data_IF_106246642941
#
_entry.id   IF_106246642941
#
_cell.length_a   1.000
_cell.length_b   1.000
_cell.length_c   1.000
_cell.angle_alpha   90.00
_cell.angle_beta   90.00
_cell.angle_gamma   90.00
#
_symmetry.space_group_name_H-M   'P 1'
#
loop_
_entity.id
_entity.type
_entity.pdbx_description
1 polymer ?
#
# COMPACT_ATOMS: atom_id res chain seq x y z
N UNK A 1 10.83 -4.54 -58.72
CA UNK A 1 9.33 -4.82 -57.76
C UNK A 1 9.95 -4.51 -56.41
N UNK A 2 9.96 -3.50 -55.76
CA UNK A 2 10.70 -2.69 -54.18
C UNK A 2 9.03 -2.83 -53.46
N UNK A 3 9.06 -3.97 -52.54
CA UNK A 3 7.40 -3.61 -51.78
C UNK A 3 8.36 -2.66 -50.81
N UNK A 4 7.32 -1.56 -50.66
CA UNK A 4 6.80 -0.75 -49.68
C UNK A 4 7.07 -1.26 -48.35
N UNK A 5 7.43 -1.62 -46.96
CA UNK A 5 7.56 -1.90 -45.57
C UNK A 5 7.28 -0.77 -45.53
N UNK A 6 5.62 -1.04 -44.92
CA UNK A 6 5.06 -0.25 -44.00
C UNK A 6 5.92 -0.32 -42.65
N UNK A 7 5.60 1.21 -42.05
CA UNK A 7 6.87 1.10 -40.82
C UNK A 7 5.81 0.13 -39.49
N UNK A 8 6.06 -0.77 -39.41
CA UNK A 8 5.85 -1.51 -38.37
C UNK A 8 5.82 -0.52 -36.99
N UNK A 9 4.10 -0.60 -36.69
CA UNK A 9 3.65 -0.09 -35.24
C UNK A 9 5.00 -0.38 -34.38
N UNK A 10 5.93 0.64 -33.56
CA UNK A 10 6.03 0.10 -33.09
C UNK A 10 5.45 -0.85 -31.70
N UNK A 11 5.84 -1.78 -31.44
CA UNK A 11 4.72 -2.19 -29.93
C UNK A 11 5.04 -1.26 -29.08
N UNK A 12 3.92 -0.64 -28.86
CA UNK A 12 3.97 0.26 -27.84
C UNK A 12 5.00 -0.07 -26.30
N UNK A 13 6.08 0.63 -26.18
CA UNK A 13 6.97 0.44 -25.42
C UNK A 13 6.21 0.23 -24.12
N UNK A 14 5.48 -1.20 -23.90
CA UNK A 14 5.10 -1.67 -22.37
C UNK A 14 6.66 -1.24 -21.68
N UNK A 15 6.77 0.20 -21.58
CA UNK A 15 7.51 0.01 -20.12
C UNK A 15 6.94 -0.09 -19.21
N UNK A 16 6.88 -1.32 -18.72
CA UNK A 16 7.05 -2.24 -17.61
C UNK A 16 7.97 -1.09 -17.04
N UNK A 17 7.53 0.29 -16.55
CA UNK A 17 7.79 1.13 -16.08
C UNK A 17 8.68 0.75 -14.75
N UNK A 18 9.70 0.21 -14.29
CA UNK A 18 10.55 0.14 -13.19
C UNK A 18 11.25 1.51 -12.58
N UNK A 19 10.17 2.59 -13.33
CA UNK A 19 9.67 3.68 -12.12
C UNK A 19 9.42 2.81 -10.32
N UNK A 20 10.33 2.60 -9.59
CA UNK A 20 9.89 2.30 -8.36
C UNK A 20 8.19 2.55 -8.13
N UNK A 21 7.43 1.49 -8.48
CA UNK A 21 6.11 1.77 -8.03
C UNK A 21 6.02 2.09 -6.56
N UNK A 22 5.10 3.03 -6.52
CA UNK A 22 5.14 3.81 -4.64
C UNK A 22 4.57 2.87 -4.24
N UNK A 23 5.36 2.17 -2.79
CA UNK A 23 4.33 1.45 -1.93
C UNK A 23 2.92 1.52 -1.89
N UNK A 24 2.19 0.75 -1.95
CA UNK A 24 0.54 0.71 -1.30
C UNK A 24 0.51 1.89 -0.14
N UNK A 25 -0.64 2.66 -0.22
CA UNK A 25 -0.61 3.27 0.89
C UNK A 25 -1.44 2.43 1.87
N UNK A 26 -1.26 2.60 3.65
CA UNK A 26 -1.87 2.34 3.79
C UNK A 26 -3.58 2.06 3.78
N UNK A 27 -4.69 1.36 3.87
CA UNK A 27 -6.21 1.30 3.57
C UNK A 27 -6.43 2.65 4.62
N UNK A 28 -7.62 3.09 4.36
CA UNK A 28 -8.06 4.36 4.60
C UNK A 28 -9.12 3.77 5.82
N UNK A 29 -9.70 3.59 7.47
CA UNK A 29 -10.68 3.14 7.69
C UNK A 29 -11.80 3.56 7.74
N UNK A 30 -12.90 2.53 7.63
CA UNK A 30 -14.33 2.55 7.46
C UNK A 30 -14.70 3.54 8.24
N UNK A 31 -15.40 5.15 7.60
CA UNK A 31 -16.49 6.11 8.21
C UNK A 31 -17.56 5.00 9.32
N UNK A 32 -18.01 5.87 10.63
CA UNK A 32 -19.11 4.93 11.31
C UNK A 32 -20.05 4.40 10.58
N UNK A 33 -20.80 4.95 9.83
CA UNK A 33 -21.91 5.34 9.07
C UNK A 33 -21.67 4.33 7.93
N UNK A 34 -20.69 3.93 7.05
CA UNK A 34 -20.28 3.33 6.24
C UNK A 34 -20.25 1.35 7.04
N UNK A 35 -19.73 1.56 8.04
CA UNK A 35 -19.32 0.63 8.83
C UNK A 35 -20.75 -0.27 8.96
N UNK A 36 -21.52 0.42 9.42
CA UNK A 36 -22.98 0.16 9.88
C UNK A 36 -23.86 -0.10 8.71
N UNK A 37 -23.39 0.51 7.76
CA UNK A 37 -24.81 0.17 6.29
C UNK A 37 -24.24 -1.22 5.67
N UNK A 38 -22.46 -1.54 5.66
CA UNK A 38 -22.36 -2.83 5.27
C UNK A 38 -22.64 -4.19 6.17
N UNK A 39 -23.34 -3.73 7.58
CA UNK A 39 -23.35 -4.99 8.67
C UNK A 39 -24.72 -5.02 7.88
N UNK A 40 -25.67 -3.99 7.93
CA UNK A 40 -27.22 -3.62 7.72
C UNK A 40 -27.58 -4.04 6.08
N UNK A 41 -26.90 -3.67 5.51
CA UNK A 41 -27.25 -4.10 4.02
C UNK A 41 -28.03 -5.09 3.99
N UNK A 42 -26.96 -6.58 4.05
CA UNK A 42 -27.38 -8.05 4.19
C UNK A 42 -29.16 -7.95 4.42
N UNK A 43 -28.97 -7.62 5.82
CA UNK A 43 -30.54 -7.58 6.76
C UNK A 43 -31.41 -7.04 6.20
N UNK A 44 -31.41 -6.02 5.58
CA UNK A 44 -32.23 -5.24 4.99
C UNK A 44 -32.63 -5.70 3.67
N UNK A 45 -31.52 -6.14 2.35
CA UNK A 45 -31.97 -6.73 1.54
C UNK A 45 -32.61 -7.85 1.86
N UNK A 46 -32.86 -9.03 3.03
CA UNK A 46 -32.63 -10.27 2.88
C UNK A 46 -34.42 -9.68 3.38
N UNK A 47 -34.92 -8.88 4.04
CA UNK A 47 -36.11 -8.31 4.66
C UNK A 47 -36.96 -7.42 3.48
N UNK A 48 -36.13 -7.21 2.49
CA UNK A 48 -36.82 -6.78 1.67
C UNK A 48 -36.03 -7.05 0.21
N UNK A 49 -36.48 -8.20 -0.63
CA UNK A 49 -36.09 -8.52 -1.50
C UNK A 49 -36.23 -8.25 -3.13
N UNK A 50 -37.68 -7.39 -2.84
CA UNK A 50 -37.77 -6.35 -4.18
C UNK A 50 -37.47 -4.95 -4.38
N UNK A 51 -37.22 -4.83 -2.85
CA UNK A 51 -36.74 -3.24 -3.25
C UNK A 51 -35.40 -2.79 -4.22
N UNK A 52 -35.57 -1.66 -4.69
CA UNK A 52 -34.53 -1.69 -5.24
C UNK A 52 -33.22 -0.52 -4.82
N UNK A 53 -31.71 -1.03 -4.71
CA UNK A 53 -30.83 -1.01 -4.46
C UNK A 53 -30.67 0.92 -3.70
N UNK A 54 -31.39 1.60 -4.46
CA UNK A 54 -31.22 2.88 -3.76
C UNK A 54 -32.41 3.04 -2.47
N UNK A 55 -33.48 2.57 -2.48
CA UNK A 55 -34.08 1.99 -1.89
C UNK A 55 -33.47 1.91 -0.44
N UNK A 56 -32.98 0.08 -0.37
CA UNK A 56 -32.43 -0.21 0.57
C UNK A 56 -31.64 0.92 1.26
N UNK A 57 -30.55 1.69 0.24
CA UNK A 57 -29.78 2.95 1.16
C UNK A 57 -30.47 3.96 2.00
N UNK A 58 -31.58 3.97 1.13
CA UNK A 58 -32.36 5.24 2.19
C UNK A 58 -33.05 4.27 3.70
N UNK A 59 -33.62 3.09 3.22
CA UNK A 59 -33.72 2.44 4.20
C UNK A 59 -32.86 2.66 5.72
N UNK A 60 -31.58 2.04 5.42
CA UNK A 60 -30.06 1.96 6.10
C UNK A 60 -29.77 3.49 6.71
N UNK A 61 -29.95 4.39 5.94
CA UNK A 61 -29.82 5.79 6.19
C UNK A 61 -30.88 6.43 7.08
N UNK A 62 -31.78 5.97 7.41
CA UNK A 62 -32.80 5.99 8.04
C UNK A 62 -32.70 5.36 9.48
N UNK A 63 -32.69 4.22 9.14
CA UNK A 63 -32.06 2.87 10.75
C UNK A 63 -30.92 3.47 11.66
N UNK A 64 -30.10 4.52 9.86
CA UNK A 64 -28.70 4.83 10.72
C UNK A 64 -28.93 6.14 12.06
N UNK A 65 -30.01 6.83 11.82
CA UNK A 65 -30.40 8.16 12.36
C UNK A 65 -30.85 7.79 13.42
N UNK A 66 -31.75 6.79 13.45
CA UNK A 66 -32.87 6.11 14.95
C UNK A 66 -32.12 5.05 15.66
N UNK A 67 -30.53 5.05 15.52
CA UNK A 67 -30.43 4.02 16.33
C UNK A 67 -29.82 5.43 17.64
N UNK A 68 -29.74 5.22 18.63
CA UNK A 68 -28.89 4.77 20.09
C UNK A 68 -27.85 5.84 19.79
N UNK A 69 -27.74 7.11 20.82
CA UNK A 69 -26.19 7.54 20.85
C UNK A 69 -25.51 6.57 21.57
N UNK A 70 -25.76 5.61 21.94
CA UNK A 70 -24.85 4.68 23.09
C UNK A 70 -24.22 4.05 21.42
N UNK A 71 -25.58 3.26 20.83
CA UNK A 71 -24.70 2.44 20.27
C UNK A 71 -24.07 3.32 18.88
N UNK A 72 -23.95 4.34 18.61
CA UNK A 72 -23.55 4.84 17.58
C UNK A 72 -21.74 5.41 17.96
N UNK A 73 -21.98 5.29 19.19
CA UNK A 73 -20.42 5.35 20.05
C UNK A 73 -19.72 4.18 20.04
N UNK A 74 -20.22 2.84 20.00
CA UNK A 74 -19.51 1.86 19.81
C UNK A 74 -18.72 1.75 18.05
N UNK A 75 -19.38 2.13 17.23
CA UNK A 75 -19.23 2.54 15.80
C UNK A 75 -18.09 3.74 15.73
N UNK A 76 -18.48 4.84 16.78
CA UNK A 76 -16.99 6.14 16.54
C UNK A 76 -15.82 5.39 17.50
N UNK A 77 -16.08 4.90 18.53
CA UNK A 77 -15.06 4.45 18.98
C UNK A 77 -13.74 3.13 18.17
N UNK A 78 -14.69 1.99 17.68
CA UNK A 78 -14.12 1.64 16.52
C UNK A 78 -13.16 2.28 15.85
N UNK A 79 -14.31 3.29 14.90
CA UNK A 79 -13.23 4.06 14.15
C UNK A 79 -12.32 5.07 14.64
N UNK A 80 -12.64 5.40 15.60
CA UNK A 80 -11.49 6.37 16.33
C UNK A 80 -10.24 5.43 16.28
N UNK A 81 -10.43 4.11 17.16
CA UNK A 81 -8.86 3.26 17.03
C UNK A 81 -8.45 3.15 15.86
N UNK A 82 -9.10 2.65 14.90
CA UNK A 82 -8.39 2.18 13.42
C UNK A 82 -7.89 3.32 13.04
N UNK A 83 -8.31 4.54 13.03
CA UNK A 83 -7.91 6.15 12.44
C UNK A 83 -6.78 5.96 13.27
N UNK A 84 -6.23 5.62 14.53
CA UNK A 84 -5.11 6.16 14.75
C UNK A 84 -4.17 5.20 14.53
N UNK A 85 -4.36 3.87 14.32
CA UNK A 85 -3.77 2.76 13.69
C UNK A 85 -3.27 2.76 12.34
N UNK A 86 -4.18 3.44 11.74
CA UNK A 86 -4.28 4.17 10.31
C UNK A 86 -3.02 5.29 9.96
N UNK A 87 -3.27 6.43 11.18
CA UNK A 87 -2.40 7.51 11.09
C UNK A 87 -0.87 7.08 11.52
N UNK A 88 -0.76 6.12 12.86
CA UNK A 88 0.58 4.95 12.60
C UNK A 88 1.17 4.68 11.97
N UNK A 89 -0.10 3.76 10.87
CA UNK A 89 1.01 3.28 9.72
C UNK A 89 1.11 4.12 8.85
N UNK A 90 0.40 4.95 8.17
CA UNK A 90 0.44 6.17 7.32
C UNK A 90 1.70 7.12 7.43
N UNK A 91 2.24 7.26 9.21
CA UNK A 91 3.68 8.25 9.16
C UNK A 91 4.54 6.87 9.02
N UNK A 92 4.54 5.67 9.75
CA UNK A 92 5.38 4.58 9.08
C UNK A 92 5.75 4.31 7.37
N UNK A 93 4.50 4.77 6.49
CA UNK A 93 4.49 4.59 5.29
C UNK A 93 5.27 5.94 4.51
N UNK A 94 5.11 6.74 5.04
CA UNK A 94 6.26 8.40 4.82
C UNK A 94 7.41 7.82 5.25
N UNK A 95 7.85 6.98 6.28
CA UNK A 95 8.78 7.07 6.71
C UNK A 95 9.64 6.07 6.25
N UNK A 96 9.23 5.34 5.44
CA UNK A 96 9.30 3.81 4.44
C UNK A 96 10.71 4.10 3.78
N UNK A 97 11.86 3.15 3.79
CA UNK A 97 12.67 3.49 3.10
C UNK A 97 12.33 3.80 1.53
N UNK A 98 11.31 2.33 1.12
CA UNK A 98 10.56 2.65 -0.50
C UNK A 98 10.20 4.11 0.01
N UNK A 99 9.37 4.23 0.73
CA UNK A 99 8.42 5.61 -0.20
C UNK A 99 9.64 6.62 -0.06
N UNK A 100 10.45 6.96 0.71
CA UNK A 100 11.76 8.21 0.10
C UNK A 100 12.38 7.70 -0.83
N UNK A 101 13.04 6.55 -1.52
CA UNK A 101 13.34 6.55 -2.68
C UNK A 101 12.61 6.65 -3.75
N UNK A 102 11.14 6.51 -3.59
CA UNK A 102 10.79 6.57 -4.82
C UNK A 102 10.48 8.53 -4.57
N UNK A 103 10.23 9.01 -3.85
CA UNK A 103 10.36 10.58 -3.51
C UNK A 103 11.48 11.15 -4.37
N UNK A 104 12.51 10.70 -3.90
CA UNK A 104 13.52 11.20 -4.31
C UNK A 104 14.19 11.15 -5.98
N UNK A 105 13.13 9.69 -6.32
CA UNK A 105 13.44 9.43 -7.89
C UNK A 105 12.54 10.61 -8.20
N UNK A 106 11.27 10.30 -7.92
CA UNK A 106 10.32 11.56 -8.52
C UNK A 106 10.97 12.75 -8.68
N UNK A 107 11.63 13.15 -7.38
CA UNK A 107 12.03 14.60 -7.42
C UNK A 107 13.35 15.18 -8.59
N UNK A 108 13.59 13.95 -8.43
CA UNK A 108 15.27 13.71 -9.32
C UNK A 108 14.50 13.70 -11.19
N UNK A 109 13.89 13.13 -11.24
CA UNK A 109 13.18 13.48 -12.80
C UNK A 109 12.69 14.66 -13.18
N UNK A 110 11.73 15.27 -12.22
CA UNK A 110 11.37 16.64 -12.15
C UNK A 110 12.16 17.78 -12.56
N UNK A 111 13.54 17.50 -11.77
CA UNK A 111 15.08 18.29 -11.72
C UNK A 111 15.37 18.53 -13.19
N UNK A 112 15.40 16.79 -13.81
CA UNK A 112 15.83 16.57 -14.85
C UNK A 112 14.99 17.25 -16.09
N UNK A 113 13.75 17.45 -15.81
CA UNK A 113 12.53 18.11 -16.65
C UNK A 113 12.43 19.83 -16.53
N UNK A 114 12.68 20.20 -15.59
CA UNK A 114 13.35 21.30 -15.59
C UNK A 114 14.55 21.90 -16.11
N UNK A 115 15.66 21.25 -16.07
CA UNK A 115 17.16 21.32 -16.11
C UNK A 115 16.59 20.82 -18.15
N UNK A 116 15.94 20.10 -18.82
CA UNK A 116 15.53 20.06 -20.09
C UNK A 116 15.06 21.01 -20.66
N UNK A 117 13.87 21.91 -19.77
CA UNK A 117 13.36 22.77 -20.43
C UNK A 117 13.80 23.90 -20.50
N UNK A 118 15.15 24.23 -19.39
CA UNK A 118 16.00 25.34 -19.81
C UNK A 118 17.06 25.16 -20.72
N UNK A 119 17.06 23.88 -21.00
CA UNK A 119 17.83 24.35 -22.72
C UNK A 119 17.21 24.40 -23.66
N UNK A 120 15.66 23.93 -23.37
CA UNK A 120 15.16 24.62 -24.79
C UNK A 120 14.21 26.48 -24.99
N UNK A 121 15.27 27.65 -23.64
CA UNK A 121 14.98 28.85 -23.79
C UNK A 121 15.81 29.18 -24.41
N UNK A 122 16.14 29.01 -25.54
CA UNK A 122 16.43 29.67 -26.82
C UNK A 122 15.70 29.25 -27.47
N UNK A 123 14.56 30.03 -27.57
CA UNK A 123 13.26 30.02 -28.53
C UNK A 123 12.49 29.85 -28.61
N UNK A 124 12.19 29.27 -27.60
CA UNK A 124 10.36 29.01 -26.93
C UNK A 124 9.21 30.18 -26.74
N UNK A 125 7.99 29.77 -27.59
CA UNK A 125 6.95 30.68 -27.56
C UNK A 125 6.34 30.22 -26.15
N UNK A 126 5.97 31.23 -25.56
CA UNK A 126 4.95 31.52 -23.99
C UNK A 126 3.49 31.50 -24.63
N UNK A 127 2.80 30.63 -23.97
CA UNK A 127 1.46 30.33 -24.09
C UNK A 127 1.05 30.98 -23.00
N UNK A 128 0.30 32.33 -23.21
CA UNK A 128 -1.05 32.73 -22.24
C UNK A 128 -2.47 31.55 -21.79
N UNK A 129 -2.46 31.60 -20.55
CA UNK A 129 -3.87 30.88 -20.64
C UNK A 129 -5.20 31.07 -21.12
N UNK A 130 -5.28 30.81 -22.60
CA UNK A 130 -6.54 31.04 -23.23
C UNK A 130 -7.61 30.18 -22.29
N UNK A 131 -8.51 32.16 -22.14
CA UNK A 131 -10.29 31.98 -21.46
C UNK A 131 -10.79 31.03 -22.52
N UNK A 132 -11.76 30.30 -21.63
CA UNK A 132 -12.24 29.49 -22.47
C UNK A 132 -14.09 29.78 -22.43
N UNK A 133 -13.73 29.91 -24.27
CA UNK A 133 -15.06 29.97 -25.00
C UNK A 133 -14.61 30.11 -26.25
N UNK A 134 -14.21 28.91 -26.66
CA UNK A 134 -15.01 28.90 -28.59
C UNK A 134 -14.75 27.53 -28.41
N UNK A 135 -15.60 26.59 -29.57
CA UNK A 135 -16.27 25.48 -29.56
C UNK A 135 -15.70 24.81 -31.03
N UNK A 136 -14.93 23.94 -30.94
CA UNK A 136 -14.83 22.93 -32.81
C UNK A 136 -13.11 23.68 -33.47
N UNK A 137 -12.53 23.59 -33.20
CA UNK A 137 -11.27 23.31 -33.94
C UNK A 137 -10.36 22.19 -33.71
N UNK A 138 -11.10 21.09 -33.88
CA UNK A 138 -9.87 19.83 -34.32
C UNK A 138 -9.49 19.72 -35.44
N UNK A 139 -8.36 19.08 -35.60
CA UNK A 139 -7.10 19.87 -36.29
C UNK A 139 -8.19 19.31 -37.80
N UNK A 140 -8.81 20.22 -38.42
CA UNK A 140 -9.28 20.09 -39.86
C UNK A 140 -8.25 19.87 -41.00
N UNK A 141 -8.69 18.47 -41.63
CA UNK A 141 -8.07 18.19 -43.17
C UNK A 141 -7.05 18.68 -43.81
N UNK A 142 -7.36 19.96 -43.76
CA UNK A 142 -7.13 21.23 -44.50
C UNK A 142 -5.67 21.13 -43.43
N UNK A 143 -5.05 21.81 -41.86
CA UNK A 143 -4.37 21.88 -41.37
C UNK A 143 -3.65 20.69 -41.17
N UNK A 144 -3.83 18.96 -41.27
CA UNK A 144 -3.25 18.37 -41.21
C UNK A 144 -1.92 18.28 -42.62
N UNK A 145 -3.06 18.08 -43.39
CA UNK A 145 -2.27 18.29 -44.98
C UNK A 145 -1.17 19.38 -45.19
N UNK A 146 -1.45 20.95 -44.59
CA UNK A 146 -0.34 22.34 -44.62
C UNK A 146 0.68 21.87 -43.34
N UNK A 147 0.43 20.60 -42.65
CA UNK A 147 1.89 20.36 -41.59
C UNK A 147 2.04 19.37 -42.25
N UNK A 148 1.71 18.31 -43.05
CA UNK A 148 2.43 17.29 -43.75
C UNK A 148 3.03 17.84 -44.88
N UNK A 149 2.65 18.68 -45.78
CA UNK A 149 3.26 19.57 -46.99
C UNK A 149 4.48 20.17 -46.53
N UNK A 150 4.64 21.17 -45.25
CA UNK A 150 5.74 21.66 -44.86
C UNK A 150 6.85 20.74 -44.43
N UNK A 151 6.48 19.57 -43.75
CA UNK A 151 7.12 18.15 -43.08
C UNK A 151 7.96 17.87 -44.82
N UNK A 152 7.36 17.35 -45.41
CA UNK A 152 7.36 16.79 -47.00
C UNK A 152 8.14 17.59 -47.48
N UNK A 153 8.26 19.03 -47.58
CA UNK A 153 8.79 19.96 -48.41
C UNK A 153 10.14 20.06 -47.95
N UNK A 154 10.73 19.65 -45.91
CA UNK A 154 12.03 20.29 -45.34
C UNK A 154 12.68 18.67 -46.00
N UNK A 155 11.74 17.79 -45.72
CA UNK A 155 12.63 16.18 -45.93
C UNK A 155 13.02 16.22 -47.34
N UNK A 156 12.40 16.67 -48.06
CA UNK A 156 13.31 16.67 -49.52
C UNK A 156 14.11 17.73 -49.31
N UNK A 157 13.97 18.90 -48.78
CA UNK A 157 15.00 19.83 -48.95
C UNK A 157 16.86 19.12 -47.78
N UNK A 158 16.26 18.29 -47.28
CA UNK A 158 17.40 17.88 -46.51
C UNK A 158 17.86 16.45 -47.30
N UNK A 159 17.05 15.93 -48.08
CA UNK A 159 17.22 14.88 -49.04
C UNK A 159 18.32 15.44 -50.17
N UNK A 160 17.92 16.37 -50.55
CA UNK A 160 19.01 17.46 -52.12
C UNK A 160 20.10 18.21 -51.63
N UNK A 161 19.84 18.11 -49.73
CA UNK A 161 21.14 18.95 -49.45
C UNK A 161 22.13 18.54 -49.62
N UNK A 162 23.17 19.42 -50.11
CA UNK A 162 24.59 19.53 -50.72
C UNK A 162 25.18 18.83 -49.59
N UNK A 163 24.76 18.12 -48.19
CA UNK A 163 25.49 17.54 -47.39
C UNK A 163 25.53 15.62 -47.95
N UNK A 164 26.97 15.83 -48.38
CA UNK A 164 27.76 14.44 -49.15
C UNK A 164 27.95 13.28 -47.76
N UNK A 165 26.83 12.32 -47.79
CA UNK A 165 26.56 11.00 -47.26
C UNK A 165 28.27 10.51 -46.90
N UNK A 166 28.81 10.74 -45.68
CA UNK A 166 30.47 10.32 -45.02
C UNK A 166 30.12 8.73 -44.76
N UNK A 167 31.43 8.30 -45.81
CA UNK A 167 31.73 6.84 -45.19
C UNK A 167 31.93 6.93 -43.69
N UNK A 168 30.96 5.96 -42.76
CA UNK A 168 30.65 5.51 -41.34
C UNK A 168 31.07 4.32 -41.24
N UNK A 169 32.56 3.24 -42.27
CA UNK A 169 32.38 2.23 -42.04
C UNK A 169 34.12 2.65 -40.90
N UNK A 170 33.72 2.77 -39.67
CA UNK A 170 35.10 2.33 -39.07
C UNK A 170 35.29 0.75 -38.77
N UNK A 171 36.75 0.47 -38.89
CA UNK A 171 37.35 -0.70 -38.18
C UNK A 171 36.96 -0.60 -36.83
N UNK A 172 36.84 -1.91 -36.73
CA UNK A 172 36.50 -1.80 -34.94
C UNK A 172 38.01 -2.35 -34.43
N UNK A 173 38.57 -1.75 -33.81
CA UNK A 173 39.83 -1.92 -33.16
C UNK A 173 39.59 -2.93 -31.84
N UNK A 174 41.12 -3.16 -31.50
CA UNK A 174 40.78 -4.45 -31.04
C UNK A 174 40.85 -4.50 -29.36
N UNK A 175 41.40 -2.78 -28.90
CA UNK A 175 40.50 -2.24 -27.26
C UNK A 175 39.28 -2.66 -27.38
N UNK A 176 38.98 -2.34 -28.48
CA UNK A 176 37.47 -2.04 -28.65
C UNK A 176 36.41 -3.29 -28.44
N UNK A 177 36.40 -4.53 -28.97
CA UNK A 177 36.88 -6.01 -28.99
C UNK A 177 36.69 -6.21 -27.37
N UNK A 178 37.98 -5.72 -26.79
CA UNK A 178 38.41 -6.49 -25.67
C UNK A 178 37.34 -5.76 -24.26
N UNK A 179 37.25 -4.27 -24.74
CA UNK A 179 36.41 -3.49 -23.48
C UNK A 179 34.95 -4.80 -23.49
N UNK A 180 34.47 -5.01 -24.93
CA UNK A 180 33.14 -5.99 -24.76
C UNK A 180 33.55 -6.59 -24.44
N UNK A 181 34.45 -7.59 -24.70
CA UNK A 181 34.81 -8.92 -23.96
C UNK A 181 34.59 -8.72 -22.11
N UNK A 182 35.32 -7.45 -21.64
CA UNK A 182 35.24 -7.39 -20.63
C UNK A 182 33.77 -7.21 -19.86
N UNK A 183 33.07 -6.30 -20.66
CA UNK A 183 31.48 -6.17 -20.43
C UNK A 183 30.84 -7.67 -20.70
N UNK A 184 31.03 -8.24 -21.14
CA UNK A 184 30.11 -9.59 -21.33
C UNK A 184 30.52 -10.21 -20.05
N UNK A 185 31.81 -10.58 -20.07
CA UNK A 185 32.43 -11.26 -18.64
C UNK A 185 31.80 -10.95 -17.38
N UNK A 186 31.59 -9.11 -17.23
CA UNK A 186 31.18 -8.38 -15.99
C UNK A 186 29.80 -9.25 -15.91
N UNK A 187 29.13 -9.14 -16.90
CA UNK A 187 27.28 -9.17 -17.04
C UNK A 187 27.24 -10.55 -16.82
N UNK A 188 27.85 -11.44 -17.07
CA UNK A 188 28.04 -12.95 -16.92
C UNK A 188 28.20 -13.22 -15.39
N UNK A 189 29.33 -12.50 -14.92
CA UNK A 189 29.77 -12.26 -13.51
C UNK A 189 28.29 -12.08 -12.78
N UNK A 190 27.90 -10.98 -13.29
CA UNK A 190 26.55 -10.23 -12.46
C UNK A 190 25.81 -11.40 -12.40
N UNK A 191 25.46 -12.12 -13.32
CA UNK A 191 24.10 -12.78 -13.36
C UNK A 191 24.14 -14.17 -12.96
N UNK A 192 25.65 -15.03 -12.57
CA UNK A 192 25.83 -15.71 -11.45
C UNK A 192 25.71 -14.96 -10.21
N UNK A 193 25.93 -14.46 -10.31
CA UNK A 193 25.75 -13.56 -8.46
C UNK A 193 23.98 -13.53 -8.19
N UNK A 194 23.13 -13.02 -9.07
CA UNK A 194 21.85 -12.79 -9.21
C UNK A 194 21.46 -14.40 -9.08
N UNK A 195 21.86 -15.73 -9.98
CA UNK A 195 21.73 -16.73 -9.43
C UNK A 195 21.73 -17.35 -8.15
N UNK A 196 22.85 -16.82 -7.53
CA UNK A 196 23.35 -17.40 -6.06
C UNK A 196 22.38 -16.95 -5.31
N UNK A 197 22.00 -15.69 -5.20
CA UNK A 197 21.21 -14.96 -4.03
C UNK A 197 19.79 -15.42 -4.51
N UNK A 198 19.26 -15.71 -5.46
CA UNK A 198 17.90 -16.58 -5.54
C UNK A 198 17.88 -17.58 -5.09
N UNK A 199 18.88 -18.39 -5.06
CA UNK A 199 19.37 -19.90 -4.55
C UNK A 199 19.27 -19.67 -3.19
N UNK A 200 19.99 -18.44 -2.40
CA UNK A 200 19.86 -18.47 -1.32
C UNK A 200 18.59 -18.34 -0.43
N UNK A 201 17.46 -17.64 -1.42
CA UNK A 201 16.23 -16.91 -1.06
C UNK A 201 15.35 -17.89 -0.92
N UNK A 202 15.74 -18.95 -1.83
CA UNK A 202 14.94 -20.15 -1.70
C UNK A 202 14.99 -20.86 -0.83
N UNK A 203 16.09 -21.33 -0.34
CA UNK A 203 16.98 -22.26 1.02
C UNK A 203 16.28 -21.61 2.20
N UNK A 204 16.40 -20.46 2.27
CA UNK A 204 15.45 -19.48 3.52
C UNK A 204 14.12 -20.02 3.48
N UNK A 205 13.35 -19.74 2.22
CA UNK A 205 11.96 -19.58 2.11
C UNK A 205 11.41 -21.73 2.43
N UNK A 206 12.36 -22.25 2.24
CA UNK A 206 12.21 -23.55 2.62
C UNK A 206 12.10 -24.16 3.72
N UNK A 207 13.19 -23.27 4.36
CA UNK A 207 13.26 -23.79 6.04
C UNK A 207 12.76 -22.91 6.69
N UNK A 208 12.02 -22.09 6.09
CA UNK A 208 10.58 -21.25 7.08
C UNK A 208 9.97 -22.13 6.85
N UNK A 209 9.39 -22.55 5.61
CA UNK A 209 8.61 -23.94 5.49
C UNK A 209 8.08 -24.92 5.81
N UNK A 210 9.42 -25.01 6.29
CA UNK A 210 9.78 -26.68 7.12
C UNK A 210 9.25 -26.22 8.76
N UNK A 211 9.95 -25.19 8.88
CA UNK A 211 9.85 -24.86 10.41
C UNK A 211 8.08 -24.83 11.18
N UNK A 212 7.46 -23.95 10.20
CA UNK A 212 5.86 -23.52 9.99
C UNK A 212 5.48 -24.91 9.68
N UNK A 213 5.57 -26.01 9.13
CA UNK A 213 5.14 -27.10 9.07
C UNK A 213 5.20 -27.62 10.42
N UNK A 214 6.56 -28.00 11.26
CA UNK A 214 7.11 -28.56 12.53
C UNK A 214 5.99 -28.07 13.56
N UNK A 215 6.32 -26.67 13.21
CA UNK A 215 5.25 -25.70 14.83
C UNK A 215 3.91 -26.10 14.40
N UNK A 216 3.66 -26.49 12.89
CA UNK A 216 2.26 -26.92 13.26
C UNK A 216 1.61 -28.42 13.78
N UNK A 217 2.64 -29.07 13.15
CA UNK A 217 2.41 -30.87 13.47
C UNK A 217 2.53 -30.62 14.89
N UNK A 218 3.57 -30.16 15.80
CA UNK A 218 3.57 -30.23 16.99
C UNK A 218 2.17 -29.57 17.98
N UNK A 219 1.83 -27.68 17.14
CA UNK A 219 0.40 -27.75 17.77
C UNK A 219 -0.53 -28.75 17.60
N UNK A 220 -0.74 -29.05 16.43
CA UNK A 220 -1.59 -30.17 16.43
C UNK A 220 -1.37 -31.49 17.44
N UNK A 221 -0.28 -31.95 18.05
CA UNK A 221 -0.08 -32.99 18.22
C UNK A 221 -0.37 -32.67 20.20
N UNK A 222 -0.20 -31.06 20.22
CA UNK A 222 -0.38 -30.91 21.79
C UNK A 222 -2.15 -30.36 21.57
N UNK A 223 -2.55 -30.09 21.03
CA UNK A 223 -4.14 -29.89 20.52
C UNK A 223 -5.08 -31.05 21.06
N UNK A 224 -4.43 -32.23 19.71
CA UNK A 224 -4.83 -33.74 20.34
C UNK A 224 -4.89 -34.53 21.32
N UNK A 225 -3.26 -34.07 22.36
CA UNK A 225 -2.90 -34.65 23.26
C UNK A 225 -4.55 -33.83 24.63
N UNK A 226 -4.61 -32.36 24.26
CA UNK A 226 -5.33 -31.69 25.07
C UNK A 226 -6.66 -32.23 25.16
N UNK A 227 -7.39 -32.44 24.33
CA UNK A 227 -8.34 -32.91 23.93
C UNK A 227 -8.61 -34.40 23.98
N UNK A 228 -7.85 -35.61 24.25
CA UNK A 228 -7.63 -36.92 24.65
C UNK A 228 -7.44 -36.68 26.18
N UNK A 229 -6.80 -35.83 27.12
CA UNK A 229 -6.44 -35.81 28.25
C UNK A 229 -7.47 -34.85 29.04
N UNK A 230 -8.94 -34.46 28.26
CA UNK A 230 -9.93 -33.91 28.65
C UNK A 230 -10.20 -34.35 30.42
N UNK A 231 -9.49 -33.13 31.10
CA UNK A 231 -9.91 -33.09 32.00
C UNK A 231 -11.65 -33.05 32.54
N UNK A 232 -11.92 -34.34 32.71
CA UNK A 232 -13.48 -34.56 33.15
C UNK A 232 -13.16 -33.74 34.36
N UNK A 233 -13.69 -32.34 34.40
CA UNK A 233 -14.15 -31.50 35.67
C UNK A 233 -15.49 -32.64 35.91
N UNK A 234 -15.10 -33.60 36.59
CA UNK A 234 -15.84 -34.19 37.56
C UNK A 234 -16.49 -32.91 38.65
N UNK A 235 -17.89 -32.90 39.34
CA UNK A 235 -18.54 -31.93 39.92
C UNK A 235 -17.47 -31.71 41.43
N UNK A 236 -16.91 -32.64 42.27
CA UNK A 236 -16.05 -33.01 42.83
C UNK A 236 -15.00 -32.04 42.68
N UNK A 237 -14.32 -32.10 42.14
CA UNK A 237 -12.98 -31.32 41.31
C UNK A 237 -13.17 -29.75 41.00
N UNK A 238 -14.64 -29.80 40.32
CA UNK A 238 -15.01 -27.98 40.09
C UNK A 238 -15.60 -27.48 41.83
N UNK A 239 -16.34 -28.36 42.40
CA UNK A 239 -16.27 -27.91 44.11
C UNK A 239 -15.35 -27.55 44.36
N UNK A 240 -14.07 -28.53 44.39
CA UNK A 240 -12.66 -27.72 45.26
C UNK A 240 -12.17 -26.63 44.47
N UNK A 241 -12.06 -26.27 43.52
CA UNK A 241 -11.92 -25.40 42.47
C UNK A 241 -12.68 -24.42 43.11
N UNK A 242 -13.81 -24.35 43.51
CA UNK A 242 -14.87 -23.21 44.20
C UNK A 242 -14.62 -22.82 45.15
N UNK A 243 -14.54 -23.77 46.05
CA UNK A 243 -13.73 -23.49 47.52
C UNK A 243 -11.99 -22.73 47.40
N UNK A 244 -11.34 -23.67 46.43
CA UNK A 244 -10.20 -22.93 46.48
C UNK A 244 -10.32 -20.97 45.94
N UNK A 245 -11.34 -21.17 45.12
CA UNK A 245 -11.59 -19.71 44.68
C UNK A 245 -12.26 -18.69 45.80
N UNK A 246 -12.97 -19.57 46.25
CA UNK A 246 -13.97 -18.89 47.50
C UNK A 246 -13.45 -18.43 48.78
N UNK A 247 -11.50 -19.25 48.96
CA UNK A 247 -10.83 -18.81 50.10
C UNK A 247 -9.97 -17.56 49.57
N UNK A 248 -9.34 -17.84 48.36
CA UNK A 248 -8.83 -17.18 47.84
C UNK A 248 -9.03 -15.43 47.79
N UNK A 249 -10.52 -15.27 47.35
CA UNK A 249 -11.66 -14.45 47.71
C UNK A 249 -11.88 -14.01 49.00
N UNK A 250 -11.81 -14.19 50.07
CA UNK A 250 -11.73 -14.45 50.99
C UNK A 250 -10.79 -13.23 51.66
N UNK A 251 -9.59 -14.25 51.18
CA UNK A 251 -8.32 -14.02 51.94
C UNK A 251 -8.17 -12.34 50.85
N UNK A 252 -8.13 -12.39 49.89
CA UNK A 252 -8.23 -10.83 49.00
C UNK A 252 -9.29 -10.05 49.78
N UNK A 253 -10.09 -10.81 50.27
CA UNK A 253 -11.11 -9.31 51.09
C UNK A 253 -10.95 -8.72 52.01
N UNK A 254 -10.33 -10.00 53.12
CA UNK A 254 -9.48 -9.42 54.22
C UNK A 254 -8.22 -9.17 54.29
N UNK A 255 -7.54 -8.68 53.35
CA UNK A 255 -6.42 -7.65 53.15
C UNK A 255 -7.01 -6.23 52.52
N UNK A 256 -8.19 -6.58 51.51
CA UNK A 256 -8.81 -5.33 51.20
C UNK A 256 -9.08 -4.76 52.03
N UNK A 257 -9.91 -4.96 53.44
CA UNK A 257 -10.43 -4.55 54.42
C UNK A 257 -9.15 -3.81 55.53
N UNK A 258 -8.68 -4.84 55.44
CA UNK A 258 -7.31 -4.78 56.44
C UNK A 258 -6.83 -2.59 55.71
N UNK A 259 -6.23 -3.29 54.59
CA UNK A 259 -6.04 -1.79 53.61
C UNK A 259 -6.98 -0.32 53.68
N UNK A 260 -8.00 -0.86 53.83
CA UNK A 260 -9.02 -0.26 54.28
C UNK A 260 -9.17 0.94 55.56
N UNK A 261 -8.57 -0.28 56.93
CA UNK A 261 -8.66 0.10 58.12
C UNK A 261 -7.76 1.03 58.52
N UNK A 262 -6.55 0.33 57.56
CA UNK A 262 -5.25 1.41 57.53
C UNK A 262 -5.28 2.87 57.47
N UNK A 263 -6.05 3.08 55.89
CA UNK A 263 -6.03 4.11 54.68
C UNK A 263 -7.27 4.84 56.16
N UNK A 264 -8.30 4.07 57.16
CA UNK A 264 -8.93 5.45 57.59
C UNK A 264 -8.40 5.30 59.00
N UNK A 265 -7.43 4.71 59.49
CA UNK A 265 -6.88 4.83 60.59
C UNK A 265 -5.93 6.43 60.81
N UNK A 266 -5.26 6.15 59.89
CA UNK A 266 -4.32 7.62 58.83
C UNK A 266 -4.89 8.61 59.01
N UNK A 267 -6.39 8.71 58.07
CA UNK A 267 -7.38 9.30 58.03
C UNK A 267 -7.77 10.11 59.39
N UNK A 268 -7.49 9.33 60.07
CA UNK A 268 -8.42 9.89 61.52
C UNK A 268 -7.27 10.23 62.21
N UNK A 269 -6.11 9.80 61.76
CA UNK A 269 -4.78 10.23 62.84
C UNK A 269 -4.59 12.10 62.15
N UNK A 270 -4.64 12.33 60.96
CA UNK A 270 -4.69 12.72 60.28
C UNK A 270 -5.39 14.41 60.29
N UNK A 271 -7.01 13.48 60.43
CA UNK A 271 -7.63 14.27 61.08
C UNK A 271 -7.91 14.89 62.85
N UNK A 272 -7.49 14.22 63.55
CA UNK A 272 -6.74 14.77 64.81
C UNK A 272 -5.82 15.29 64.88
N UNK A 273 -4.68 15.50 63.77
CA UNK A 273 -3.39 16.57 63.47
C UNK A 273 -4.17 17.86 63.54
N UNK A 274 -5.50 17.98 62.33
CA UNK A 274 -5.78 19.38 61.42
C UNK A 274 -7.28 19.94 63.19
N UNK A 275 -7.42 19.15 64.41
CA UNK A 275 -8.10 20.00 65.82
C UNK A 275 -7.30 20.04 66.43
N UNK A 276 -6.21 19.46 66.51
CA UNK A 276 -5.09 20.53 67.84
C UNK A 276 -4.30 21.72 67.49
#
# INVERSE_FOLDING_TARGET
>A
MSSFRHPQSTPSRNQTDFSMKAPKPPDRPLVPYMRYSRKMWSKVRAENPDAQLWDIGKIIGQMWRDISDADKAVYQHEYEIEKAEYEKAFKAYQNSHAYQQYINAKTRAKANEKSSRSRMEAGGVVIQPVDEEDAGNELSCRRLAAVRFDRNHRLIGDLFSPAVVTDTRTVVAQNRMDMLRKQAQSLSAHQNKLEEELVKLEEIHQDKKRQIERSSEEFAENLKRVCEEKPQLDEAKYAELLEKMKTKLAEAYKEYKKKQDEINARLGEIMRFIIT
#
